data_IF_088560243679
#
_entry.id   IF_088560243679
#
_cell.length_a   1.000
_cell.length_b   1.000
_cell.length_c   1.000
_cell.angle_alpha   90.00
_cell.angle_beta   90.00
_cell.angle_gamma   90.00
#
_symmetry.space_group_name_H-M   'P 1'
#
loop_
_entity.id
_entity.type
_entity.pdbx_description
1 polymer ?
#
# COMPACT_ATOMS: atom_id res chain seq x y z
N UNK A 1 -40.04 -28.72 10.40
CA UNK A 1 -38.90 -27.85 9.90
C UNK A 1 -37.80 -28.01 11.06
N UNK A 2 -36.30 -28.11 10.56
CA UNK A 2 -35.19 -28.49 11.36
C UNK A 2 -34.46 -27.04 11.31
N UNK A 3 -33.71 -26.84 12.24
CA UNK A 3 -32.88 -25.63 13.14
C UNK A 3 -31.75 -26.09 12.90
N UNK A 4 -30.90 -25.33 12.77
CA UNK A 4 -29.27 -25.52 13.17
C UNK A 4 -28.88 -24.25 13.34
N UNK A 5 -28.43 -24.04 14.51
CA UNK A 5 -27.87 -22.82 15.35
C UNK A 5 -26.41 -22.92 15.40
N UNK A 6 -25.51 -21.97 14.79
CA UNK A 6 -24.26 -22.83 14.56
C UNK A 6 -23.70 -21.21 14.61
N UNK A 7 -22.49 -21.53 15.46
CA UNK A 7 -21.18 -19.82 15.83
C UNK A 7 -20.18 -20.04 15.17
N UNK A 8 -20.15 -18.77 14.54
CA UNK A 8 -19.26 -18.71 13.75
C UNK A 8 -17.28 -18.59 13.76
N UNK A 9 -16.59 -19.38 13.23
CA UNK A 9 -14.95 -19.07 13.94
C UNK A 9 -14.79 -17.42 13.58
N UNK A 10 -13.53 -17.21 14.92
CA UNK A 10 -13.25 -15.63 14.61
C UNK A 10 -12.36 -15.60 13.55
N UNK A 11 -13.43 -15.06 12.86
CA UNK A 11 -12.25 -14.40 11.09
C UNK A 11 -11.59 -13.12 11.31
N UNK A 12 -10.03 -13.00 10.74
CA UNK A 12 -9.48 -11.82 10.61
C UNK A 12 -9.89 -10.37 10.52
N UNK A 13 -9.07 -9.77 10.97
CA UNK A 13 -9.80 -8.31 11.29
C UNK A 13 -10.15 -7.32 10.05
N UNK A 14 -11.21 -6.90 9.31
CA UNK A 14 -11.14 -6.33 8.15
C UNK A 14 -12.02 -7.21 7.42
N UNK A 15 -12.31 -8.49 7.45
CA UNK A 15 -13.21 -9.58 6.74
C UNK A 15 -14.39 -9.50 7.12
N UNK A 16 -15.57 -10.25 6.51
CA UNK A 16 -16.89 -10.19 6.58
C UNK A 16 -17.41 -11.94 6.15
N UNK A 17 -17.96 -12.64 7.00
CA UNK A 17 -18.28 -13.98 6.87
C UNK A 17 -19.69 -13.91 5.25
N UNK A 18 -19.60 -14.70 3.99
CA UNK A 18 -19.77 -14.79 3.13
C UNK A 18 -20.57 -15.84 2.92
N UNK A 19 -19.83 -17.14 3.12
CA UNK A 19 -20.62 -18.75 2.81
C UNK A 19 -20.45 -19.58 3.87
N UNK A 20 -21.33 -20.46 4.52
CA UNK A 20 -21.23 -21.75 4.72
C UNK A 20 -21.16 -22.90 3.96
N UNK A 21 -19.83 -23.72 3.60
CA UNK A 21 -19.82 -25.29 2.60
C UNK A 21 -20.61 -26.12 3.56
N UNK A 22 -21.50 -26.73 3.11
CA UNK A 22 -22.57 -27.97 3.68
C UNK A 22 -22.27 -29.09 2.82
N UNK A 23 -22.69 -30.53 3.69
CA UNK A 23 -22.59 -31.27 2.81
C UNK A 23 -23.22 -32.28 3.56
N UNK A 24 -23.47 -33.32 2.78
CA UNK A 24 -24.71 -34.15 3.22
C UNK A 24 -24.73 -35.49 2.09
N UNK A 25 -25.18 -37.02 3.19
CA UNK A 25 -25.03 -38.16 1.98
C UNK A 25 -26.06 -37.92 1.59
N UNK A 26 -25.46 -38.22 0.15
CA UNK A 26 -26.78 -39.20 -1.00
C UNK A 26 -27.09 -37.81 -2.02
N UNK A 27 -28.11 -38.03 -2.64
CA UNK A 27 -28.71 -36.73 -3.59
C UNK A 27 -29.84 -36.17 -2.55
N UNK A 28 -29.67 -34.80 -2.92
CA UNK A 28 -30.69 -33.80 -1.87
C UNK A 28 -30.85 -32.39 -3.18
N UNK A 29 -32.37 -32.28 -2.85
CA UNK A 29 -32.77 -30.67 -2.82
C UNK A 29 -33.00 -30.25 -1.42
N UNK A 30 -32.47 -29.46 -0.94
CA UNK A 30 -33.27 -28.59 0.03
C UNK A 30 -33.09 -26.99 0.44
N UNK A 31 -34.42 -26.74 0.38
CA UNK A 31 -34.79 -25.47 0.47
C UNK A 31 -34.73 -24.50 2.09
N UNK A 32 -34.28 -23.37 2.28
CA UNK A 32 -34.46 -22.86 3.79
C UNK A 32 -34.40 -21.47 3.54
N UNK A 33 -33.98 -21.16 5.01
CA UNK A 33 -33.70 -20.02 5.51
C UNK A 33 -32.44 -19.47 5.73
N UNK A 34 -32.25 -18.53 5.90
CA UNK A 34 -30.92 -18.16 6.91
C UNK A 34 -30.92 -16.74 7.47
N UNK A 35 -30.41 -16.50 8.88
CA UNK A 35 -30.65 -15.34 10.06
C UNK A 35 -29.21 -15.60 10.41
N UNK A 36 -28.98 -13.88 10.64
CA UNK A 36 -27.63 -13.66 11.25
C UNK A 36 -28.35 -13.11 12.54
N UNK A 37 -27.17 -13.43 13.54
CA UNK A 37 -27.45 -12.88 14.93
C UNK A 37 -25.70 -12.56 15.57
N UNK A 38 -25.47 -11.38 16.98
CA UNK A 38 -24.77 -11.03 17.00
C UNK A 38 -24.89 -12.09 18.37
N UNK A 39 -25.75 -12.87 19.20
CA UNK A 39 -26.18 -13.42 19.99
C UNK A 39 -26.89 -14.84 19.92
N UNK A 40 -27.27 -15.94 20.44
CA UNK A 40 -28.97 -16.84 20.19
C UNK A 40 -29.81 -16.22 19.82
N UNK A 41 -30.13 -15.41 20.32
CA UNK A 41 -31.49 -15.02 21.13
C UNK A 41 -32.21 -14.23 20.09
N UNK A 42 -31.23 -12.62 19.38
CA UNK A 42 -31.43 -12.17 18.36
C UNK A 42 -31.10 -12.52 16.78
N UNK A 43 -32.19 -12.32 15.97
CA UNK A 43 -31.63 -13.30 14.73
C UNK A 43 -32.26 -11.55 13.85
N UNK A 44 -31.66 -11.81 12.61
CA UNK A 44 -31.74 -10.71 11.25
C UNK A 44 -31.74 -11.61 10.27
N UNK A 45 -32.95 -11.81 9.79
CA UNK A 45 -33.14 -12.72 8.30
C UNK A 45 -32.33 -12.09 7.21
N UNK A 46 -31.71 -12.69 6.74
CA UNK A 46 -30.78 -12.34 5.53
C UNK A 46 -31.19 -12.99 4.05
N UNK A 47 -31.11 -14.34 3.91
CA UNK A 47 -31.79 -14.75 2.64
C UNK A 47 -32.17 -16.16 2.70
N UNK A 48 -32.96 -16.52 1.33
CA UNK A 48 -33.17 -17.92 1.37
C UNK A 48 -32.49 -18.47 0.29
N UNK A 49 -32.23 -19.89 0.74
CA UNK A 49 -31.11 -20.51 0.09
C UNK A 49 -32.18 -22.15 -0.88
N UNK A 50 -31.12 -22.12 -2.00
CA UNK A 50 -31.55 -23.54 -1.60
C UNK A 50 -30.10 -24.24 -2.61
N UNK A 51 -29.97 -25.84 -1.68
CA UNK A 51 -28.70 -26.10 -1.82
C UNK A 51 -29.50 -27.56 -2.70
N UNK A 52 -28.09 -28.15 -3.39
CA UNK A 52 -28.64 -29.81 -4.21
C UNK A 52 -27.70 -30.30 -4.37
N UNK A 53 -27.32 -31.87 -4.25
CA UNK A 53 -26.95 -32.46 -5.04
C UNK A 53 -27.27 -33.70 -6.06
N UNK A 54 -27.50 -34.01 -6.84
CA UNK A 54 -27.97 -34.62 -7.76
C UNK A 54 -26.55 -35.89 -8.63
N UNK A 55 -25.40 -35.51 -7.98
CA UNK A 55 -24.50 -37.08 -8.27
C UNK A 55 -23.97 -37.35 -6.63
N UNK A 56 -24.18 -38.79 -7.42
CA UNK A 56 -23.69 -40.06 -6.44
C UNK A 56 -22.23 -39.55 -5.71
N UNK A 57 -22.08 -39.18 -4.40
CA UNK A 57 -21.03 -38.49 -3.57
C UNK A 57 -20.90 -37.13 -2.54
N UNK A 58 -20.28 -37.02 -1.76
CA UNK A 58 -20.88 -36.52 -0.32
C UNK A 58 -20.09 -35.16 -1.07
N UNK A 59 -20.12 -34.50 -2.30
CA UNK A 59 -19.80 -33.33 -2.83
C UNK A 59 -20.80 -32.06 -1.81
N UNK A 60 -19.99 -30.75 -1.52
CA UNK A 60 -19.49 -29.94 -0.81
C UNK A 60 -20.76 -28.82 -1.84
N UNK A 61 -21.86 -28.37 -1.30
CA UNK A 61 -22.39 -27.17 -1.69
C UNK A 61 -22.16 -25.83 -0.85
N UNK A 62 -22.58 -24.28 -1.24
CA UNK A 62 -22.12 -22.84 -0.53
C UNK A 62 -23.69 -22.51 0.08
N UNK A 63 -23.81 -22.35 1.18
CA UNK A 63 -24.97 -20.98 0.97
C UNK A 63 -24.18 -20.10 1.59
N UNK A 64 -24.48 -19.19 0.86
CA UNK A 64 -24.04 -17.33 0.74
C UNK A 64 -25.31 -16.65 1.76
N UNK A 65 -24.68 -15.62 2.35
CA UNK A 65 -25.25 -15.22 3.31
C UNK A 65 -24.01 -13.57 3.50
N UNK A 66 -24.69 -12.60 3.78
CA UNK A 66 -23.82 -11.49 4.16
C UNK A 66 -24.15 -11.05 5.79
N UNK A 67 -23.11 -11.09 6.11
CA UNK A 67 -22.98 -11.14 7.67
C UNK A 67 -22.33 -9.35 7.73
N UNK A 68 -23.13 -8.94 9.06
CA UNK A 68 -22.37 -7.72 9.59
C UNK A 68 -21.40 -7.58 10.37
N UNK A 69 -20.35 -6.48 11.15
CA UNK A 69 -19.44 -7.01 11.38
C UNK A 69 -19.37 -7.78 12.73
N UNK A 70 -20.54 -7.05 13.28
CA UNK A 70 -20.77 -8.02 14.78
C UNK A 70 -21.66 -8.98 14.46
N UNK A 71 -22.11 -9.76 13.76
CA UNK A 71 -22.95 -11.61 13.67
C UNK A 71 -21.90 -12.14 13.98
N UNK A 72 -22.13 -13.02 15.03
CA UNK A 72 -20.85 -14.23 14.95
C UNK A 72 -21.76 -15.46 15.23
N UNK A 73 -23.10 -15.38 14.99
CA UNK A 73 -24.19 -16.53 14.97
C UNK A 73 -25.10 -16.41 13.48
N UNK A 74 -25.53 -17.83 13.15
CA UNK A 74 -25.86 -18.25 11.99
C UNK A 74 -27.36 -19.28 12.25
N UNK A 75 -28.31 -19.28 12.00
CA UNK A 75 -29.33 -19.79 12.48
C UNK A 75 -29.80 -19.91 11.10
N UNK A 76 -30.00 -21.47 10.47
CA UNK A 76 -30.43 -21.91 9.08
C UNK A 76 -31.50 -23.23 9.67
N UNK A 77 -32.71 -22.61 8.84
CA UNK A 77 -33.96 -23.00 8.97
C UNK A 77 -34.23 -23.95 7.67
N UNK A 78 -34.50 -25.35 7.93
CA UNK A 78 -34.86 -26.18 6.32
C UNK A 78 -36.49 -26.44 6.45
N UNK A 79 -36.86 -26.67 5.36
CA UNK A 79 -38.57 -26.93 4.87
C UNK A 79 -38.26 -28.47 5.37
N UNK A 80 -39.71 -28.52 5.67
CA UNK A 80 -39.85 -29.80 6.18
C UNK A 80 -39.59 -31.28 5.49
N UNK A 81 -39.66 -30.69 4.25
CA UNK A 81 -39.24 -32.39 3.07
C UNK A 81 -37.92 -32.45 3.39
N UNK A 82 -36.72 -31.87 3.63
CA UNK A 82 -35.62 -32.28 3.88
C UNK A 82 -35.05 -32.86 5.39
N UNK A 83 -36.33 -33.43 6.46
CA UNK A 83 -35.78 -33.59 7.72
C UNK A 83 -35.09 -34.92 7.83
N UNK A 84 -35.07 -35.60 7.14
CA UNK A 84 -34.06 -37.04 6.91
C UNK A 84 -32.89 -36.80 6.59
N UNK A 85 -32.25 -35.23 6.11
CA UNK A 85 -30.99 -35.43 5.58
C UNK A 85 -30.22 -34.84 6.93
N UNK A 86 -29.06 -35.26 7.38
CA UNK A 86 -28.24 -34.58 8.53
C UNK A 86 -27.39 -33.91 7.70
N UNK A 87 -27.25 -32.48 7.70
CA UNK A 87 -26.75 -31.57 6.85
C UNK A 87 -24.91 -31.30 7.95
N UNK A 88 -23.97 -31.75 7.37
CA UNK A 88 -22.48 -30.78 7.93
C UNK A 88 -22.36 -30.07 7.44
N UNK A 89 -21.65 -29.34 8.54
CA UNK A 89 -20.69 -27.80 7.98
C UNK A 89 -19.66 -28.16 8.40
N UNK A 90 -19.24 -27.94 7.29
CA UNK A 90 -17.66 -28.19 7.35
C UNK A 90 -16.71 -26.85 7.05
N UNK A 91 -17.14 -25.85 6.96
CA UNK A 91 -15.98 -24.15 7.03
C UNK A 91 -17.27 -23.38 6.37
N UNK A 92 -16.56 -22.10 7.30
CA UNK A 92 -16.74 -20.97 6.87
C UNK A 92 -16.12 -20.43 6.04
N UNK A 93 -16.58 -19.62 4.81
CA UNK A 93 -15.79 -18.76 3.46
C UNK A 93 -16.28 -17.44 4.16
N UNK A 94 -14.98 -16.35 4.08
CA UNK A 94 -14.89 -15.10 4.48
C UNK A 94 -14.51 -14.44 3.12
N UNK A 95 -14.70 -12.88 2.88
CA UNK A 95 -14.19 -11.95 2.05
C UNK A 95 -13.75 -10.81 2.75
N UNK A 96 -12.66 -10.36 1.99
CA UNK A 96 -12.16 -9.03 2.22
C UNK A 96 -13.11 -8.03 2.12
N UNK A 97 -13.50 -6.96 3.25
CA UNK A 97 -14.46 -5.89 3.38
C UNK A 97 -13.50 -4.80 2.42
N UNK A 98 -13.51 -4.06 1.27
CA UNK A 98 -13.34 -3.17 0.66
C UNK A 98 -13.35 -1.79 1.42
N UNK A 99 -12.68 -1.60 1.93
CA UNK A 99 -12.73 -0.31 2.88
C UNK A 99 -11.79 0.14 2.63
N UNK A 100 -11.45 1.17 1.75
CA UNK A 100 -10.40 1.95 1.47
C UNK A 100 -10.04 2.63 2.41
N UNK A 101 -8.99 1.96 3.31
CA UNK A 101 -8.29 2.76 4.64
C UNK A 101 -7.88 3.47 4.08
N UNK A 102 -8.01 4.99 4.11
CA UNK A 102 -6.98 5.71 4.19
C UNK A 102 -6.23 6.31 5.57
N UNK A 103 -4.83 6.16 5.25
CA UNK A 103 -4.02 6.19 6.30
C UNK A 103 -3.86 8.41 6.31
N UNK A 104 -4.12 8.63 7.32
CA UNK A 104 -4.04 10.33 7.79
C UNK A 104 -2.88 10.53 8.41
N UNK A 105 -2.13 11.76 7.74
CA UNK A 105 -1.15 12.39 8.21
C UNK A 105 -1.06 13.53 8.45
N UNK A 106 -0.64 14.05 9.72
CA UNK A 106 -0.15 15.54 9.59
C UNK A 106 0.82 15.90 8.77
N UNK A 107 0.49 16.54 7.86
CA UNK A 107 1.99 17.01 7.33
C UNK A 107 2.90 18.53 8.58
N UNK A 108 4.29 18.08 8.57
CA UNK A 108 4.91 18.97 9.50
C UNK A 108 4.97 20.18 9.12
N UNK A 109 5.77 20.96 9.70
CA UNK A 109 5.76 22.55 9.47
C UNK A 109 7.58 22.28 9.01
N UNK A 110 7.91 21.65 8.95
CA UNK A 110 9.25 21.52 8.79
C UNK A 110 9.61 20.77 6.82
N UNK A 111 8.46 20.06 6.73
CA UNK A 111 8.08 19.87 5.23
C UNK A 111 7.32 20.22 4.31
N UNK A 112 7.09 21.50 5.36
CA UNK A 112 5.88 22.77 4.24
C UNK A 112 6.79 23.90 3.95
N UNK A 113 7.53 24.17 3.09
CA UNK A 113 7.34 25.96 2.85
C UNK A 113 6.82 26.22 2.14
N UNK A 114 6.42 27.67 2.26
CA UNK A 114 5.71 28.79 1.83
C UNK A 114 6.58 29.59 1.51
N UNK A 115 5.98 30.14 0.16
CA UNK A 115 6.90 31.65 -0.73
C UNK A 115 5.01 32.28 -1.55
N UNK A 116 5.87 33.16 -2.27
CA UNK A 116 4.83 33.88 -2.16
C UNK A 116 5.30 34.83 -3.76
N UNK A 117 4.46 34.38 -4.95
CA UNK A 117 5.11 34.74 -6.64
C UNK A 117 4.80 35.99 -6.73
N UNK A 118 5.20 36.99 -7.07
CA UNK A 118 4.62 38.08 -7.46
C UNK A 118 4.61 38.59 -8.82
N UNK A 119 4.89 37.80 -9.64
CA UNK A 119 4.30 37.95 -11.25
C UNK A 119 2.73 37.56 -11.47
N UNK A 120 2.68 36.16 -10.62
CA UNK A 120 1.30 36.00 -10.83
C UNK A 120 0.25 36.08 -9.85
N UNK A 121 0.66 37.16 -8.93
CA UNK A 121 0.38 37.49 -7.17
C UNK A 121 -0.15 36.05 -6.32
N UNK A 122 0.86 35.17 -6.29
CA UNK A 122 0.34 33.28 -5.39
C UNK A 122 0.93 33.12 -4.38
N UNK A 123 0.52 33.07 -3.35
CA UNK A 123 0.50 32.39 -2.17
C UNK A 123 1.28 30.85 -3.01
N UNK A 124 2.18 30.51 -2.78
CA UNK A 124 3.08 28.98 -2.90
C UNK A 124 3.43 28.62 -1.82
N UNK A 125 2.51 26.50 -1.99
CA UNK A 125 3.36 26.28 -1.20
C UNK A 125 4.20 24.72 -1.67
N UNK A 126 5.45 24.22 -1.14
CA UNK A 126 5.76 23.50 -0.92
C UNK A 126 5.50 22.19 -0.45
N UNK A 127 4.95 21.02 -0.92
CA UNK A 127 5.38 19.97 0.40
C UNK A 127 6.54 19.07 -0.18
N UNK A 128 7.21 18.46 0.37
CA UNK A 128 8.82 17.99 -0.46
C UNK A 128 8.41 16.51 -0.25
N UNK A 129 7.75 16.10 0.68
CA UNK A 129 7.59 14.15 1.06
C UNK A 129 8.62 13.34 0.63
N UNK A 130 9.65 13.77 1.34
CA UNK A 130 10.94 13.03 1.62
C UNK A 130 10.52 11.59 2.01
N UNK A 131 9.72 10.67 2.28
CA UNK A 131 9.32 9.43 2.54
C UNK A 131 8.99 9.09 1.15
N UNK A 132 8.61 10.07 0.46
CA UNK A 132 7.99 9.46 -1.13
C UNK A 132 6.55 8.55 -0.78
N UNK A 133 5.69 8.90 0.54
CA UNK A 133 4.55 8.39 0.21
C UNK A 133 3.80 8.14 -1.00
N UNK A 134 2.15 7.53 -0.84
CA UNK A 134 1.79 7.66 -2.23
C UNK A 134 0.43 8.36 -2.11
N UNK A 135 0.79 9.92 -2.08
CA UNK A 135 -0.80 10.22 -1.54
C UNK A 135 -1.40 10.32 -2.77
N UNK A 136 -2.88 9.95 -1.83
CA UNK A 136 -4.08 10.01 -3.02
C UNK A 136 -4.58 11.77 -2.79
N UNK A 137 -4.83 12.08 -1.61
CA UNK A 137 -5.63 13.42 -1.43
C UNK A 137 -5.15 13.91 -0.64
N UNK A 138 -5.09 15.21 -0.24
CA UNK A 138 -4.30 16.28 0.45
C UNK A 138 -5.84 17.25 1.00
N UNK A 139 -5.45 17.85 2.47
CA UNK A 139 -6.62 18.56 2.75
C UNK A 139 -5.93 19.78 3.44
N UNK A 140 -6.11 20.73 2.95
CA UNK A 140 -6.12 22.20 3.27
C UNK A 140 -6.52 22.84 3.82
N UNK A 141 -6.05 23.29 5.32
CA UNK A 141 -7.10 24.02 6.15
C UNK A 141 -6.46 25.55 6.82
N UNK A 142 -7.33 26.27 5.94
CA UNK A 142 -6.69 27.66 5.94
C UNK A 142 -7.45 28.17 6.89
N UNK A 143 -6.95 29.96 7.43
CA UNK A 143 -6.98 30.29 8.44
C UNK A 143 -8.46 31.15 8.49
N UNK A 144 -8.42 32.03 7.29
CA UNK A 144 -9.65 32.76 6.81
C UNK A 144 -10.97 32.24 6.65
N UNK A 145 -11.72 32.99 7.20
CA UNK A 145 -13.02 32.65 7.63
C UNK A 145 -14.05 33.00 6.46
N UNK A 146 -13.52 33.40 5.49
CA UNK A 146 -14.08 33.72 4.32
C UNK A 146 -12.89 34.02 3.11
N UNK A 147 -13.38 33.22 1.90
CA UNK A 147 -12.18 33.53 0.44
C UNK A 147 -12.87 33.16 -0.48
N UNK A 148 -12.61 33.44 -1.84
CA UNK A 148 -13.01 32.70 -3.21
C UNK A 148 -11.50 32.79 -4.08
N UNK A 149 -10.73 31.90 -3.95
CA UNK A 149 -9.69 31.71 -4.75
C UNK A 149 -9.35 30.81 -6.15
N UNK A 150 -8.43 31.06 -6.97
CA UNK A 150 -7.87 29.67 -7.88
C UNK A 150 -7.24 29.13 -7.18
N UNK A 151 -6.70 27.97 -7.71
CA UNK A 151 -6.06 26.97 -7.09
C UNK A 151 -5.38 26.34 -8.15
N UNK A 152 -3.91 26.02 -7.90
CA UNK A 152 -3.07 24.97 -8.85
C UNK A 152 -2.49 24.14 -8.29
N UNK A 153 -2.52 22.70 -8.45
CA UNK A 153 -1.77 21.80 -7.83
C UNK A 153 -0.34 21.24 -9.05
N UNK A 154 0.84 21.18 -8.40
CA UNK A 154 1.74 20.71 -9.74
C UNK A 154 2.50 19.36 -8.98
N UNK A 155 2.90 18.77 -9.49
CA UNK A 155 3.89 17.72 -8.76
C UNK A 155 5.42 17.89 -10.02
N UNK A 156 6.62 17.03 -8.87
CA UNK A 156 7.52 17.66 -9.65
C UNK A 156 7.75 15.98 -10.20
N UNK A 157 8.44 16.13 -11.59
CA UNK A 157 8.56 14.91 -12.58
C UNK A 157 9.31 14.45 -12.16
N UNK A 158 9.65 13.54 -12.99
CA UNK A 158 11.47 12.55 -13.11
C UNK A 158 12.49 13.63 -13.71
N UNK A 159 11.68 14.90 -15.00
CA UNK A 159 13.36 15.61 -14.79
C UNK A 159 13.38 16.74 -13.72
N UNK A 160 12.46 16.69 -12.85
CA UNK A 160 12.74 17.64 -11.70
C UNK A 160 12.09 19.14 -11.59
N UNK A 161 11.31 18.66 -12.85
CA UNK A 161 10.32 20.18 -12.91
C UNK A 161 8.77 20.06 -12.56
N UNK A 162 8.64 20.90 -12.36
CA UNK A 162 7.18 21.25 -11.55
C UNK A 162 5.96 21.02 -13.08
N UNK A 163 5.20 19.61 -13.27
CA UNK A 163 4.34 19.79 -13.70
C UNK A 163 2.73 19.85 -13.20
N UNK A 164 1.72 20.09 -13.99
CA UNK A 164 0.51 20.72 -13.47
C UNK A 164 -0.50 18.97 -13.49
N UNK A 165 -0.48 18.22 -11.94
CA UNK A 165 -1.72 17.79 -11.81
C UNK A 165 -3.39 18.37 -12.14
N UNK A 166 -3.45 19.86 -11.97
CA UNK A 166 -4.62 19.97 -11.68
C UNK A 166 -5.10 21.50 -11.84
N UNK A 167 -6.27 21.92 -11.32
CA UNK A 167 -6.43 23.14 -10.35
C UNK A 167 -8.23 23.28 -10.35
N UNK A 168 -8.81 24.29 -9.70
CA UNK A 168 -9.64 24.28 -8.93
C UNK A 168 -9.73 25.57 -8.82
N UNK A 169 -11.29 26.38 -8.09
CA UNK A 169 -11.50 27.35 -7.45
C UNK A 169 -11.75 26.64 -5.68
N UNK A 170 -11.36 27.43 -4.54
CA UNK A 170 -11.22 26.95 -3.59
C UNK A 170 -12.20 28.18 -2.39
N UNK A 171 -13.13 27.66 -2.13
CA UNK A 171 -13.72 29.32 -1.35
C UNK A 171 -14.46 28.39 0.10
N UNK A 172 -14.86 29.51 0.50
CA UNK A 172 -15.12 29.42 2.37
C UNK A 172 -16.32 30.12 2.55
N UNK A 173 -17.29 29.84 2.70
CA UNK A 173 -18.09 30.67 3.22
C UNK A 173 -18.86 30.95 4.83
N UNK A 174 -19.27 31.87 5.16
CA UNK A 174 -19.12 32.27 6.96
C UNK A 174 -19.73 31.55 7.60
N UNK A 175 -20.44 30.32 7.17
CA UNK A 175 -21.16 29.27 7.93
C UNK A 175 -21.09 28.02 7.51
N UNK A 176 -19.83 27.75 6.76
CA UNK A 176 -19.52 26.59 6.10
C UNK A 176 -18.01 26.17 6.51
N UNK A 177 -17.91 24.94 6.80
CA UNK A 177 -16.39 24.16 6.91
C UNK A 177 -15.63 24.39 5.56
N UNK A 178 -14.67 25.03 5.85
CA UNK A 178 -13.50 25.17 4.73
C UNK A 178 -12.17 24.20 4.57
N UNK A 179 -12.51 23.29 4.37
CA UNK A 179 -11.81 21.89 4.05
C UNK A 179 -11.53 21.97 2.36
N UNK A 180 -10.22 22.84 1.98
CA UNK A 180 -10.01 22.26 0.60
C UNK A 180 -9.79 21.13 0.65
N UNK A 181 -10.23 20.13 0.30
CA UNK A 181 -9.99 18.53 -0.45
C UNK A 181 -9.58 18.47 -1.53
N UNK A 182 -8.83 17.95 -2.05
CA UNK A 182 -7.65 18.15 -3.13
C UNK A 182 -7.59 16.06 -3.31
N UNK A 183 -8.36 15.70 -4.55
CA UNK A 183 -8.36 14.54 -4.42
C UNK A 183 -7.33 14.53 -5.59
N UNK A 184 -6.45 13.00 -5.84
CA UNK A 184 -5.63 12.99 -6.72
C UNK A 184 -6.15 11.94 -7.59
N UNK A 185 -6.21 11.59 -9.08
CA UNK A 185 -6.69 10.67 -9.74
C UNK A 185 -5.68 9.17 -9.45
N UNK A 186 -4.49 9.92 -9.27
CA UNK A 186 -3.39 8.67 -9.04
C UNK A 186 -2.75 9.75 -7.89
N UNK A 187 -2.22 8.14 -7.00
CA UNK A 187 -1.36 8.47 -6.04
C UNK A 187 0.49 9.72 -6.14
N UNK A 188 0.67 10.02 -5.82
CA UNK A 188 1.95 11.59 -6.08
C UNK A 188 2.46 10.90 -4.98
N UNK A 189 3.85 10.10 -5.14
CA UNK A 189 4.66 10.04 -4.29
C UNK A 189 5.80 10.80 -4.46
N UNK A 190 6.06 12.10 -5.20
CA UNK A 190 6.81 13.33 -5.73
C UNK A 190 6.73 14.79 -4.68
N UNK A 191 7.01 15.29 -4.59
CA UNK A 191 7.24 16.76 -3.73
C UNK A 191 5.82 17.50 -4.33
N UNK A 192 4.99 18.26 -4.05
CA UNK A 192 3.67 18.70 -4.31
C UNK A 192 3.89 20.21 -4.36
N UNK A 193 3.75 20.88 -4.78
CA UNK A 193 3.07 22.57 -5.23
C UNK A 193 2.18 22.59 -5.79
N UNK A 194 1.92 23.83 -4.51
CA UNK A 194 0.19 24.52 -4.55
C UNK A 194 0.40 25.97 -4.71
N UNK A 195 -0.39 26.11 -5.62
CA UNK A 195 -0.36 27.78 -6.21
C UNK A 195 -1.87 28.02 -5.44
N UNK A 196 -1.61 29.27 -4.71
CA UNK A 196 -2.93 29.93 -4.54
C UNK A 196 -2.84 31.31 -5.28
N UNK A 197 -3.80 31.56 -6.38
CA UNK A 197 -4.33 32.83 -6.68
C UNK A 197 -4.51 33.98 -5.83
N UNK A 198 -4.23 35.21 -5.20
CA UNK A 198 -4.95 36.31 -4.49
C UNK A 198 -5.18 37.26 -5.46
N UNK A 199 -4.54 37.29 -6.42
CA UNK A 199 -4.95 38.61 -6.96
C UNK A 199 -4.69 39.98 -6.53
N UNK A 200 -6.23 40.75 -5.85
CA UNK A 200 -6.02 41.95 -5.31
C UNK A 200 -6.26 41.62 -3.75
N UNK A 201 -6.64 40.46 -3.75
CA UNK A 201 -6.67 40.34 -1.77
C UNK A 201 -5.57 39.76 -1.06
N UNK A 202 -5.69 39.75 0.31
CA UNK A 202 -4.54 39.33 0.59
C UNK A 202 -4.17 38.23 0.89
N UNK A 203 -3.01 37.48 0.69
CA UNK A 203 -2.51 35.90 0.92
C UNK A 203 -3.39 35.24 1.61
N UNK A 204 -3.59 33.61 1.85
CA UNK A 204 -4.18 32.97 2.58
C UNK A 204 -3.14 32.63 3.49
N UNK A 205 -3.57 32.06 4.97
CA UNK A 205 -2.74 31.26 5.19
C UNK A 205 -2.98 29.99 5.68
N UNK A 206 -1.91 29.34 5.24
CA UNK A 206 -2.03 28.05 5.55
C UNK A 206 -1.43 27.45 6.63
N UNK A 207 -2.93 26.76 7.76
CA UNK A 207 -2.69 26.80 8.99
C UNK A 207 -2.36 24.98 9.28
N UNK A 208 -2.80 24.39 8.48
CA UNK A 208 -2.42 22.71 8.74
C UNK A 208 -2.51 22.15 6.92
N UNK A 209 -1.71 20.95 6.63
CA UNK A 209 -1.92 20.02 5.63
C UNK A 209 -2.34 19.13 6.25
N UNK A 210 -2.95 18.11 5.66
CA UNK A 210 -3.25 17.24 6.05
C UNK A 210 -3.31 15.85 4.52
N UNK A 211 -2.13 15.13 5.05
CA UNK A 211 -2.22 13.86 3.44
C UNK A 211 -2.81 12.81 4.07
N UNK A 212 -3.55 12.20 2.95
CA UNK A 212 -4.35 10.74 3.18
C UNK A 212 -3.39 10.12 1.95
N UNK A 213 -3.20 8.75 2.63
CA UNK A 213 -2.81 7.95 1.75
C UNK A 213 -3.52 6.47 1.64
N UNK A 214 -3.77 5.82 0.62
CA UNK A 214 -4.43 4.36 0.55
C UNK A 214 -3.65 3.77 1.42
N UNK A 215 -4.46 2.63 2.16
CA UNK A 215 -3.57 1.14 2.28
C UNK A 215 -2.97 0.70 1.35
N UNK A 216 -1.69 0.45 1.64
CA UNK A 216 -1.45 -0.37 0.20
C UNK A 216 -0.85 -2.11 1.53
N UNK A 217 -1.10 -3.26 0.64
CA UNK A 217 -0.97 -4.73 1.26
C UNK A 217 0.22 -5.25 0.45
N UNK A 218 1.19 -5.67 1.20
CA UNK A 218 2.43 -6.56 0.64
C UNK A 218 2.16 -7.91 1.13
N UNK A 219 1.85 -8.51 -0.22
CA UNK A 219 1.58 -10.26 0.42
C UNK A 219 2.76 -10.76 -0.18
N UNK A 220 3.31 -12.12 0.72
CA UNK A 220 4.31 -12.54 0.46
C UNK A 220 3.85 -13.74 0.43
N UNK A 221 4.61 -14.35 -0.90
CA UNK A 221 3.64 -15.99 -1.10
C UNK A 221 4.72 -16.85 -0.42
N UNK A 222 4.11 -17.56 0.43
CA UNK A 222 4.87 -18.82 1.35
C UNK A 222 4.54 -19.64 0.54
N UNK A 223 5.87 -20.89 0.54
CA UNK A 223 5.95 -21.96 0.10
C UNK A 223 5.86 -22.46 0.87
N UNK A 224 4.89 -23.33 2.02
CA UNK A 224 4.91 -24.26 2.48
C UNK A 224 4.58 -25.88 2.67
N UNK A 225 5.85 -26.23 2.31
CA UNK A 225 6.30 -27.65 2.69
C UNK A 225 5.64 -28.57 3.48
N UNK A 226 4.58 -29.46 3.37
CA UNK A 226 3.59 -29.84 5.09
C UNK A 226 3.92 -29.92 5.90
N UNK A 227 5.42 -29.91 6.62
CA UNK A 227 5.87 -29.41 7.65
C UNK A 227 5.61 -27.74 8.43
N UNK A 228 4.28 -28.15 8.69
CA UNK A 228 3.66 -26.68 9.37
C UNK A 228 4.85 -26.34 10.93
N UNK A 229 4.96 -27.17 10.87
CA UNK A 229 5.54 -26.95 12.86
C UNK A 229 6.85 -26.03 12.71
N UNK A 230 7.53 -25.66 11.33
CA UNK A 230 8.87 -25.22 11.53
C UNK A 230 8.64 -24.25 11.61
N UNK A 231 7.67 -23.04 10.78
CA UNK A 231 7.68 -21.54 10.70
C UNK A 231 7.30 -20.65 11.78
N UNK A 232 8.64 -20.66 12.64
CA UNK A 232 8.19 -19.62 13.57
C UNK A 232 9.08 -18.16 13.44
N UNK A 233 9.56 -18.36 12.90
CA UNK A 233 10.67 -16.92 12.49
C UNK A 233 10.71 -16.44 11.17
N UNK A 234 9.57 -15.95 10.06
CA UNK A 234 9.53 -15.21 9.41
C UNK A 234 10.06 -13.87 9.63
N UNK A 235 11.52 -13.38 8.73
CA UNK A 235 12.22 -11.66 9.05
C UNK A 235 12.06 -11.35 7.47
N UNK A 236 11.63 -9.77 7.89
CA UNK A 236 11.34 -9.05 6.30
C UNK A 236 12.92 -8.49 6.17
N UNK A 237 13.66 -8.24 5.79
CA UNK A 237 14.59 -7.59 5.25
C UNK A 237 14.10 -6.08 3.83
N UNK A 238 14.62 -5.09 4.55
CA UNK A 238 14.26 -3.87 3.88
C UNK A 238 15.43 -2.80 3.35
N UNK A 239 15.66 -1.97 2.39
CA UNK A 239 16.82 -0.82 2.69
C UNK A 239 18.14 -1.49 1.86
N UNK A 240 18.06 -2.22 1.31
CA UNK A 240 19.19 -2.98 0.45
C UNK A 240 18.87 -2.06 -0.51
N UNK A 241 20.27 -1.57 -0.91
CA UNK A 241 20.11 -0.42 -2.41
C UNK A 241 20.10 -1.45 -3.37
N UNK A 242 20.70 -2.47 -3.31
CA UNK A 242 21.13 -3.46 -4.98
C UNK A 242 19.92 -4.75 -4.68
N UNK A 243 18.76 -4.54 -3.82
CA UNK A 243 17.97 -5.66 -3.82
C UNK A 243 17.35 -5.20 -5.50
N UNK A 244 16.33 -6.14 -6.30
CA UNK A 244 16.13 -6.33 -7.10
C UNK A 244 14.53 -6.11 -6.55
N UNK A 245 13.81 -5.26 -7.67
CA UNK A 245 12.08 -5.08 -7.82
C UNK A 245 11.62 -6.38 -7.33
N UNK A 246 11.14 -7.31 -6.84
CA UNK A 246 9.88 -8.51 -6.60
C UNK A 246 9.81 -8.42 -7.81
N UNK A 247 9.42 -9.57 -8.85
CA UNK A 247 8.78 -9.53 -9.90
C UNK A 247 7.62 -9.96 -9.99
N UNK A 248 6.42 -9.80 -9.33
CA UNK A 248 5.11 -10.50 -9.30
C UNK A 248 4.33 -10.69 -10.59
N UNK A 249 3.43 -11.93 -10.39
CA UNK A 249 2.52 -12.23 -11.81
C UNK A 249 1.56 -12.55 -10.63
N UNK A 250 0.57 -11.54 -10.69
CA UNK A 250 -0.60 -11.36 -9.25
C UNK A 250 -1.51 -12.67 -10.08
N UNK A 251 -1.98 -12.35 -11.22
CA UNK A 251 -2.38 -13.44 -11.94
C UNK A 251 -2.28 -14.59 -11.44
N UNK A 252 -1.11 -15.17 -11.31
CA UNK A 252 -0.57 -16.40 -11.10
C UNK A 252 -0.34 -16.74 -9.27
N UNK A 253 0.04 -15.88 -9.36
CA UNK A 253 0.37 -15.67 -7.42
C UNK A 253 -1.31 -16.10 -6.43
N UNK A 254 -2.16 -15.41 -6.92
CA UNK A 254 -3.55 -15.41 -6.04
C UNK A 254 -4.39 -16.12 -7.06
N UNK A 255 -4.59 -17.88 -6.88
CA UNK A 255 -5.75 -18.47 -7.00
C UNK A 255 -6.63 -17.99 -5.60
N UNK A 256 -7.82 -18.74 -6.30
CA UNK A 256 -8.59 -18.73 -4.40
C UNK A 256 -9.12 -19.83 -3.30
N UNK A 257 -8.00 -20.34 -3.92
CA UNK A 257 -7.38 -21.31 -2.64
C UNK A 257 -6.15 -20.97 -1.52
N UNK A 258 -5.87 -19.33 -1.87
CA UNK A 258 -4.67 -19.25 -0.90
C UNK A 258 -5.67 -19.20 0.48
N UNK A 259 -4.73 -19.67 1.61
CA UNK A 259 -4.85 -19.78 3.02
C UNK A 259 -3.84 -18.20 3.31
N UNK A 260 -4.79 -17.16 3.80
CA UNK A 260 -3.79 -15.85 4.38
C UNK A 260 -3.82 -16.36 5.73
N UNK A 261 -2.42 -16.22 6.37
CA UNK A 261 -2.31 -15.61 7.41
C UNK A 261 -1.52 -14.42 8.23
N UNK A 262 -2.66 -14.12 8.76
CA UNK A 262 -1.86 -12.55 9.08
C UNK A 262 -1.19 -12.59 10.30
N UNK A 263 0.15 -11.56 10.07
CA UNK A 263 1.17 -11.47 11.32
C UNK A 263 1.28 -9.89 11.35
N UNK A 264 2.08 -9.48 12.30
CA UNK A 264 2.34 -8.57 12.92
C UNK A 264 3.63 -8.11 12.80
N UNK A 265 4.01 -7.31 11.92
CA UNK A 265 5.27 -6.69 12.11
C UNK A 265 5.62 -6.90 13.96
N UNK A 266 6.97 -6.83 13.92
CA UNK A 266 7.60 -6.67 15.32
C UNK A 266 8.29 -5.51 15.03
N UNK A 267 8.99 -4.56 15.96
CA UNK A 267 10.14 -3.58 16.24
C UNK A 267 11.50 -4.01 14.96
N UNK A 268 11.53 -3.06 14.67
CA UNK A 268 12.72 -2.64 13.68
C UNK A 268 13.94 -3.03 14.36
N UNK A 269 14.83 -3.92 13.95
CA UNK A 269 16.25 -3.71 14.69
C UNK A 269 17.49 -4.22 13.40
N UNK A 270 18.66 -3.30 13.95
CA UNK A 270 19.50 -3.62 13.12
C UNK A 270 19.75 -5.04 12.28
N UNK A 271 19.84 -5.43 11.15
CA UNK A 271 20.47 -6.60 11.21
C UNK A 271 22.41 -6.54 11.17
N UNK A 272 22.78 -7.31 12.40
CA UNK A 272 24.32 -7.29 12.28
C UNK A 272 24.91 -8.11 11.17
N UNK A 273 24.26 -9.00 10.49
CA UNK A 273 24.40 -10.12 9.67
C UNK A 273 24.48 -8.92 8.38
N UNK A 274 24.33 -8.05 8.65
CA UNK A 274 24.28 -6.85 6.82
C UNK A 274 25.38 -6.30 6.99
N UNK A 275 26.39 -7.30 6.52
CA UNK A 275 27.90 -6.70 5.78
C UNK A 275 27.87 -6.65 4.64
N UNK A 276 29.09 -5.90 4.20
CA UNK A 276 29.24 -5.38 2.72
C UNK A 276 29.90 -6.84 2.70
N UNK A 277 30.08 -7.25 1.86
CA UNK A 277 30.88 -8.73 1.78
C UNK A 277 32.00 -7.79 0.57
N UNK A 278 33.35 -7.74 0.33
CA UNK A 278 34.37 -6.77 -0.10
C UNK A 278 34.23 -7.43 -0.90
N UNK A 279 33.61 -8.69 -1.83
CA UNK A 279 33.20 -9.34 -2.99
C UNK A 279 32.04 -8.81 -3.95
N UNK A 280 30.70 -7.94 -3.48
CA UNK A 280 30.03 -7.75 -3.81
C UNK A 280 29.05 -6.40 -2.87
N UNK A 281 29.06 -5.45 -3.94
CA UNK A 281 29.06 -4.87 -5.00
C UNK A 281 29.41 -3.24 -4.74
N UNK A 282 29.78 -2.63 -6.03
CA UNK A 282 30.24 -2.08 -6.72
C UNK A 282 32.09 -1.90 -7.00
N UNK A 283 32.76 -1.96 -7.33
CA UNK A 283 34.30 -1.90 -6.91
C UNK A 283 34.47 -0.77 -6.40
N UNK A 284 34.71 -0.70 -5.11
CA UNK A 284 34.55 0.48 -4.26
C UNK A 284 34.76 1.71 -4.84
N UNK A 285 33.89 3.24 -4.47
CA UNK A 285 34.81 4.31 -5.77
C UNK A 285 35.96 4.98 -5.23
N UNK A 286 36.30 4.28 -4.23
CA UNK A 286 37.38 4.70 -3.51
C UNK A 286 38.87 3.48 -4.53
N UNK A 287 38.42 2.30 -4.49
CA UNK A 287 39.46 1.68 -5.55
C UNK A 287 39.65 2.22 -6.67
N UNK A 288 38.33 2.23 -7.84
CA UNK A 288 38.66 3.21 -8.71
C UNK A 288 39.41 4.34 -8.97
N UNK A 289 38.96 5.28 -8.01
CA UNK A 289 40.21 6.34 -7.33
C UNK A 289 41.66 6.04 -7.28
N UNK A 290 41.57 5.01 -6.44
CA UNK A 290 42.90 4.62 -6.71
C UNK A 290 43.72 4.16 -7.99
N UNK A 291 43.00 3.14 -8.81
CA UNK A 291 44.04 3.26 -9.95
C UNK A 291 43.76 4.03 -11.17
N UNK A 292 43.17 4.60 -11.35
CA UNK A 292 43.06 6.36 -11.50
C UNK A 292 44.23 6.73 -11.43
N UNK A 293 44.26 7.32 -9.61
CA UNK A 293 45.50 7.99 -9.76
C UNK A 293 47.16 7.23 -9.70
N UNK A 294 46.61 6.16 -9.71
CA UNK A 294 48.39 5.09 -10.08
C UNK A 294 48.61 5.38 -11.32
N UNK A 295 47.64 4.88 -12.19
CA UNK A 295 47.40 5.55 -13.85
C UNK A 295 48.28 6.88 -14.17
N UNK A 296 48.06 7.86 -13.38
CA UNK A 296 48.44 8.93 -13.36
C UNK A 296 49.49 9.52 -13.30
N UNK A 297 49.96 8.76 -11.81
CA UNK A 297 51.11 8.68 -11.43
C UNK A 297 52.01 7.63 -12.29
N UNK A 298 51.86 6.56 -13.17
CA UNK A 298 52.73 6.03 -14.26
C UNK A 298 52.82 6.69 -15.55
N UNK A 299 51.73 7.50 -15.69
CA UNK A 299 52.18 8.87 -16.66
C UNK A 299 52.75 9.53 -16.44
N UNK A 300 53.02 10.39 -15.25
CA UNK A 300 54.16 11.57 -15.01
C UNK A 300 55.47 10.63 -14.92
N UNK A 301 55.93 9.50 -14.60
CA UNK A 301 56.63 8.91 -14.62
C UNK A 301 57.20 8.82 -16.05
N UNK A 302 56.36 8.21 -16.74
CA UNK A 302 56.59 8.07 -18.27
C UNK A 302 56.75 9.18 -19.26
N UNK A 303 55.76 10.50 -18.83
CA UNK A 303 56.43 11.39 -19.52
C UNK A 303 57.82 12.46 -18.93
N UNK A 304 58.06 12.22 -17.44
CA UNK A 304 59.88 12.85 -16.63
C UNK A 304 60.53 11.65 -17.72
N UNK A 305 60.55 10.55 -17.97
CA UNK A 305 61.31 9.83 -18.53
C UNK A 305 61.72 10.28 -19.74
N UNK A 306 60.89 10.33 -20.46
CA UNK A 306 61.11 10.89 -22.37
C UNK A 306 61.34 12.33 -22.27
N UNK A 307 61.45 13.04 -20.97
CA UNK A 307 61.68 14.59 -21.25
C UNK A 307 62.97 15.04 -20.56
N UNK A 308 63.35 13.34 -19.77
CA UNK A 308 64.94 13.88 -18.95
C UNK A 308 65.76 13.20 -20.47
N UNK A 309 65.67 12.34 -21.41
CA UNK A 309 65.69 11.40 -22.27
C UNK A 309 66.18 12.49 -23.62
N UNK A 310 64.91 13.62 -23.96
CA UNK A 310 65.32 14.31 -24.77
C UNK A 310 66.10 15.36 -23.94
N UNK A 311 66.46 15.93 -23.17
CA UNK A 311 67.11 17.09 -22.58
C UNK A 311 68.64 16.30 -22.70
N UNK A 312 68.86 15.27 -21.93
CA UNK A 312 69.97 14.61 -22.22
C UNK A 312 70.60 14.67 -23.19
N UNK A 313 69.69 14.35 -24.73
CA UNK A 313 70.36 14.21 -26.13
C UNK A 313 70.36 15.33 -26.71
N UNK A 314 70.08 16.66 -26.45
CA UNK A 314 70.11 18.20 -26.72
C UNK A 314 71.62 18.54 -26.33
N UNK A 315 72.08 18.18 -25.86
CA UNK A 315 73.56 18.48 -25.10
C UNK A 315 75.25 17.45 -25.78
N UNK A 316 74.70 17.24 -26.52
CA UNK A 316 75.66 17.04 -27.85
C UNK A 316 76.35 17.61 -28.51
N UNK A 317 77.53 17.80 -28.69
CA UNK A 317 78.80 18.99 -28.66
C UNK A 317 78.14 19.71 -30.33
N UNK A 318 77.62 20.69 -30.37
CA UNK A 318 78.16 21.73 -31.43
C UNK A 318 79.46 21.59 -31.75
N UNK A 319 79.52 21.25 -33.39
CA UNK A 319 80.43 21.15 -34.31
C UNK A 319 80.04 22.50 -35.63
#
# INVERSE_FOLDING_TARGET
>A
MYTYVLKLPKIPTKTKYKSIVVKAPGEYEIKGKIYLGVNPENWRFDSEFTIYNYQEGNLADKIEFTATEDETYVRIEVDQNASNINLEFTKVIYESVPERMEFKKTVEKTDLESGFNSDTRSSVFYFRNPMKVPIHRAMLFIKEKKFERKLNVFFKNSSKEFERLGGGKIFRKSNGSSDTNLVFHKPISSELKIEIFDGDDDPLTLEKMEIFILQEEIIFPLNLEDDSDSIQNLRIYYGNPYAFYPEFDFEKTFSESVFQIGSVIQEERENENFGYSIGEPPVSTWIIRGFFFFGLMILFFLTYRVFRYRTSHLDGPVI
#
